data_IF_095310205494
#
_entry.id   IF_095310205494
#
_cell.length_a   1.000
_cell.length_b   1.000
_cell.length_c   1.000
_cell.angle_alpha   90.00
_cell.angle_beta   90.00
_cell.angle_gamma   90.00
#
_symmetry.space_group_name_H-M   'P 1'
#
loop_
_entity.id
_entity.type
_entity.pdbx_description
1 polymer ?
#
# COMPACT_ATOMS: atom_id res chain seq x y z
N UNK A 1 -10.76 1.10 -27.23
CA UNK A 1 -12.56 1.51 -26.57
C UNK A 1 -12.09 2.75 -25.64
N UNK A 2 -11.52 2.85 -25.17
CA UNK A 2 -10.91 3.83 -23.23
C UNK A 2 -11.30 5.01 -23.99
N UNK A 3 -11.18 5.58 -25.01
CA UNK A 3 -11.73 6.98 -25.55
C UNK A 3 -13.15 6.93 -25.67
N UNK A 4 -14.01 5.99 -25.91
CA UNK A 4 -15.03 6.90 -26.37
C UNK A 4 -15.96 7.52 -25.03
N UNK A 5 -16.12 7.14 -23.94
CA UNK A 5 -16.83 7.35 -22.93
C UNK A 5 -16.44 8.92 -22.36
N UNK A 6 -15.27 9.35 -22.40
CA UNK A 6 -15.00 10.97 -22.36
C UNK A 6 -15.30 11.80 -23.20
N UNK A 7 -16.15 10.80 -24.56
CA UNK A 7 -16.65 12.08 -25.38
C UNK A 7 -17.73 12.65 -25.36
N UNK A 8 -18.79 11.62 -24.29
CA UNK A 8 -19.86 11.53 -24.02
C UNK A 8 -19.92 13.00 -23.15
N UNK A 9 -21.49 14.07 -23.98
CA UNK A 9 -21.27 15.62 -23.43
C UNK A 9 -22.67 15.07 -22.71
N UNK A 10 -23.67 14.03 -23.50
CA UNK A 10 -25.15 14.51 -22.58
C UNK A 10 -25.56 12.60 -22.80
N UNK A 11 -26.41 12.57 -21.99
CA UNK A 11 -27.14 11.30 -21.58
C UNK A 11 -28.57 11.46 -21.59
N UNK A 12 -29.19 11.32 -22.62
CA UNK A 12 -30.45 11.72 -23.04
C UNK A 12 -30.48 13.06 -23.46
N UNK A 13 -31.69 13.91 -21.99
CA UNK A 13 -31.36 15.19 -22.22
C UNK A 13 -30.10 15.67 -20.92
N UNK A 14 -29.73 14.83 -20.09
CA UNK A 14 -28.71 15.56 -19.19
C UNK A 14 -27.33 15.89 -19.74
N UNK A 15 -27.07 17.37 -19.86
CA UNK A 15 -25.48 17.31 -19.69
C UNK A 15 -24.95 16.95 -18.94
N UNK A 16 -23.72 16.61 -18.90
CA UNK A 16 -22.54 15.28 -18.33
C UNK A 16 -21.36 16.14 -18.38
N UNK A 17 -20.40 15.87 -17.59
CA UNK A 17 -19.34 16.01 -17.40
C UNK A 17 -18.56 14.75 -17.14
N UNK A 18 -17.86 13.64 -18.34
CA UNK A 18 -17.00 12.87 -17.90
C UNK A 18 -15.74 13.09 -17.98
N UNK A 19 -15.03 12.47 -16.74
CA UNK A 19 -13.70 12.74 -16.28
C UNK A 19 -13.12 11.25 -16.11
N UNK A 20 -11.98 10.87 -16.22
CA UNK A 20 -11.55 9.85 -15.78
C UNK A 20 -11.50 9.84 -14.35
N UNK A 21 -11.69 8.22 -13.48
CA UNK A 21 -11.98 8.50 -11.88
C UNK A 21 -10.00 8.37 -11.72
N UNK A 22 -10.06 8.96 -10.60
CA UNK A 22 -8.28 9.12 -10.09
C UNK A 22 -7.36 7.39 -9.62
N UNK A 23 -8.64 6.69 -9.38
CA UNK A 23 -7.99 6.12 -8.62
C UNK A 23 -8.69 4.35 -9.54
N UNK A 24 -9.60 4.03 -9.63
CA UNK A 24 -10.44 3.09 -10.37
C UNK A 24 -9.77 2.85 -11.79
N UNK A 25 -9.09 4.28 -12.38
CA UNK A 25 -8.59 3.25 -13.72
C UNK A 25 -6.87 3.20 -13.51
N UNK A 26 -6.66 2.88 -12.41
CA UNK A 26 -5.35 2.86 -11.86
C UNK A 26 -5.09 1.62 -11.54
N UNK A 27 -4.10 0.60 -11.45
CA UNK A 27 -3.47 -0.48 -10.23
C UNK A 27 -2.20 -0.01 -9.90
N UNK A 28 -1.52 -0.58 -9.22
CA UNK A 28 -0.17 -1.12 -8.42
C UNK A 28 0.09 -2.83 -8.52
N UNK A 29 1.50 -2.59 -9.04
CA UNK A 29 2.04 -3.37 -9.22
C UNK A 29 3.36 -3.35 -8.24
N UNK A 30 4.00 -4.66 -7.82
CA UNK A 30 5.29 -4.65 -7.40
C UNK A 30 5.77 -5.85 -7.67
N UNK A 31 7.97 -5.11 -7.54
CA UNK A 31 8.59 -6.50 -8.29
C UNK A 31 10.51 -5.47 -7.49
N UNK A 32 10.58 -6.98 -7.63
CA UNK A 32 12.37 -7.16 -6.96
C UNK A 32 13.03 -7.68 -7.60
N UNK A 33 13.23 -7.16 -9.18
CA UNK A 33 13.97 -7.53 -9.87
C UNK A 33 14.99 -7.57 -9.93
N UNK A 34 16.44 -8.75 -9.62
CA UNK A 34 17.80 -7.80 -9.72
C UNK A 34 18.66 -7.10 -10.45
N UNK A 35 17.90 -6.87 -11.54
CA UNK A 35 18.65 -6.07 -12.86
C UNK A 35 18.37 -4.73 -12.30
N UNK A 36 16.99 -4.26 -11.91
CA UNK A 36 16.13 -3.13 -11.49
C UNK A 36 17.12 -2.52 -10.24
N UNK A 37 18.03 -3.07 -9.45
CA UNK A 37 18.85 -2.61 -8.86
C UNK A 37 19.17 -1.28 -8.77
N UNK A 38 19.12 -0.46 -7.93
CA UNK A 38 19.86 1.00 -7.78
C UNK A 38 18.92 2.19 -8.99
N UNK A 39 18.09 1.59 -10.24
CA UNK A 39 17.05 2.43 -11.17
C UNK A 39 16.52 3.32 -10.13
N UNK A 40 16.09 4.33 -10.94
CA UNK A 40 16.00 5.77 -10.52
C UNK A 40 14.35 5.61 -10.46
N UNK A 41 13.37 5.96 -9.61
CA UNK A 41 12.08 5.94 -10.23
C UNK A 41 11.50 6.52 -11.41
N UNK A 42 12.13 7.94 -11.99
CA UNK A 42 11.68 8.47 -12.89
C UNK A 42 12.27 7.46 -13.99
N UNK A 43 13.14 6.70 -14.16
CA UNK A 43 13.41 5.51 -15.07
C UNK A 43 12.08 4.91 -15.88
N UNK A 44 11.31 4.29 -14.69
CA UNK A 44 10.76 3.56 -15.29
C UNK A 44 9.40 4.28 -16.07
N UNK A 45 9.28 5.55 -15.47
CA UNK A 45 7.88 6.40 -15.88
C UNK A 45 8.17 6.51 -17.34
N UNK A 46 9.28 6.97 -17.67
CA UNK A 46 9.92 7.12 -18.86
C UNK A 46 9.95 5.94 -19.71
N UNK A 47 10.68 5.02 -19.22
CA UNK A 47 10.97 3.51 -19.97
C UNK A 47 9.85 2.74 -20.04
N UNK A 48 9.08 2.80 -19.57
CA UNK A 48 8.06 1.51 -19.55
C UNK A 48 6.80 1.98 -19.85
N UNK A 49 6.07 1.74 -20.85
CA UNK A 49 4.70 2.42 -21.28
C UNK A 49 3.53 1.91 -20.46
N UNK A 50 2.43 2.80 -20.21
CA UNK A 50 1.71 2.72 -19.02
C UNK A 50 2.23 3.15 -17.89
N UNK A 51 3.13 2.94 -17.44
CA UNK A 51 3.63 3.58 -15.74
C UNK A 51 3.75 5.25 -15.88
N UNK A 52 2.71 5.11 -14.77
CA UNK A 52 2.59 7.02 -14.03
C UNK A 52 3.49 7.68 -13.22
N UNK A 53 3.44 6.55 -12.43
CA UNK A 53 4.58 6.78 -11.04
C UNK A 53 5.30 5.45 -10.73
N UNK A 54 6.75 5.63 -9.93
CA UNK A 54 7.15 4.42 -9.57
C UNK A 54 7.45 5.03 -8.07
N UNK A 55 7.41 3.94 -7.07
CA UNK A 55 8.19 4.14 -5.88
C UNK A 55 8.85 2.67 -5.09
N UNK A 56 9.60 3.24 -4.81
CA UNK A 56 11.07 2.17 -4.37
C UNK A 56 10.68 2.12 -2.82
N UNK A 57 10.48 1.15 -2.20
CA UNK A 57 10.13 0.78 -0.95
C UNK A 57 11.59 1.18 -0.02
N UNK A 58 11.35 1.42 1.22
CA UNK A 58 12.07 1.61 2.14
C UNK A 58 12.00 0.84 3.03
N UNK A 59 12.57 0.21 3.81
CA UNK A 59 12.17 -0.19 5.37
C UNK A 59 13.10 0.76 6.34
N UNK A 60 12.22 0.68 7.49
CA UNK A 60 13.46 1.03 8.55
C UNK A 60 13.95 0.31 10.01
N UNK A 61 15.19 0.39 9.97
CA UNK A 61 15.43 -0.93 10.06
C UNK A 61 16.22 -0.30 11.88
N UNK A 62 15.45 -0.02 12.76
CA UNK A 62 16.18 1.44 13.75
C UNK A 62 16.19 2.66 13.76
N UNK A 63 17.18 3.27 13.52
CA UNK A 63 17.05 4.37 12.80
C UNK A 63 17.74 4.82 11.93
N UNK A 64 18.14 3.17 10.93
CA UNK A 64 18.61 3.63 9.39
C UNK A 64 17.47 3.35 8.38
N UNK A 65 17.35 3.95 7.40
CA UNK A 65 16.38 3.76 6.37
C UNK A 65 17.51 2.70 5.29
N UNK A 66 16.82 1.77 5.01
CA UNK A 66 17.26 1.07 3.94
C UNK A 66 16.51 0.60 2.82
N UNK A 67 16.90 1.77 1.86
CA UNK A 67 16.71 1.47 0.07
C UNK A 67 16.81 -0.10 -0.28
N UNK A 68 15.68 -0.66 -0.28
CA UNK A 68 15.12 -2.04 -0.91
C UNK A 68 15.38 -1.72 -2.53
N UNK A 69 15.70 -3.33 -2.84
CA UNK A 69 15.42 -3.55 -4.52
C UNK A 69 14.19 -3.62 -4.84
N UNK A 70 13.04 -3.13 -3.87
CA UNK A 70 11.46 -3.68 -4.36
C UNK A 70 11.20 -2.21 -4.83
N UNK A 71 9.94 -2.22 -6.14
CA UNK A 71 9.78 -0.53 -6.19
C UNK A 71 8.16 -1.72 -6.34
N UNK A 72 7.32 -0.42 -6.47
CA UNK A 72 5.77 -0.49 -6.56
C UNK A 72 5.39 0.98 -7.73
N UNK A 73 4.97 0.20 -8.71
CA UNK A 73 4.67 0.97 -9.99
C UNK A 73 3.00 0.78 -10.21
N UNK A 74 2.70 2.29 -10.40
CA UNK A 74 1.70 2.52 -10.72
C UNK A 74 1.34 2.57 -12.07
N UNK A 75 0.39 1.46 -12.73
CA UNK A 75 -0.17 1.62 -13.85
C UNK A 75 -1.59 2.42 -14.22
N UNK A 76 -1.80 2.88 -15.90
CA UNK A 76 -2.85 3.71 -16.54
C UNK A 76 -3.71 2.82 -16.26
N UNK A 77 -3.09 1.66 -15.82
CA UNK A 77 -4.74 0.25 -16.40
C UNK A 77 -5.23 -0.12 -14.74
N UNK A 78 -6.53 -0.55 -14.99
CA UNK A 78 -7.44 -0.63 -13.56
C UNK A 78 -6.59 -2.17 -12.96
N UNK A 79 -5.98 -2.86 -14.15
CA UNK A 79 -5.16 -4.02 -13.09
C UNK A 79 -4.26 -4.01 -13.73
N UNK A 80 -3.32 -4.84 -12.86
CA UNK A 80 -1.46 -4.55 -13.43
C UNK A 80 -0.99 -5.76 -14.01
N UNK A 81 -0.49 -5.58 -15.29
CA UNK A 81 0.03 -6.71 -15.86
C UNK A 81 0.92 -7.33 -14.98
N UNK A 82 0.80 -8.48 -15.80
CA UNK A 82 1.76 -9.72 -14.82
C UNK A 82 3.36 -9.76 -15.25
N UNK A 83 3.48 -9.12 -16.59
CA UNK A 83 4.80 -8.77 -16.94
C UNK A 83 4.76 -7.57 -17.86
N UNK A 84 6.14 -6.84 -17.80
CA UNK A 84 5.99 -5.93 -18.91
C UNK A 84 7.83 -5.92 -19.08
N UNK A 85 8.29 -5.29 -20.51
CA UNK A 85 9.23 -5.29 -20.75
C UNK A 85 10.17 -3.58 -20.54
N UNK A 86 11.10 -3.94 -19.59
CA UNK A 86 11.67 -2.19 -19.09
C UNK A 86 12.88 -2.38 -20.22
N UNK A 87 12.92 -1.94 -21.82
CA UNK A 87 14.13 -2.29 -22.84
C UNK A 87 13.45 -3.18 -23.25
N UNK A 88 15.01 -4.34 -22.84
CA UNK A 88 14.88 -5.43 -23.41
C UNK A 88 14.69 -6.60 -22.19
N UNK A 89 14.76 -6.07 -20.90
CA UNK A 89 14.09 -7.06 -19.58
C UNK A 89 12.96 -7.25 -19.66
N UNK A 90 12.37 -8.56 -19.82
CA UNK A 90 10.95 -8.85 -19.02
C UNK A 90 10.76 -8.28 -17.48
N UNK A 91 9.90 -8.05 -17.00
CA UNK A 91 10.02 -7.43 -15.71
C UNK A 91 8.79 -8.27 -15.29
N UNK A 92 8.82 -9.09 -14.13
CA UNK A 92 7.55 -9.65 -13.73
C UNK A 92 6.66 -8.48 -12.66
N UNK A 93 5.65 -8.63 -12.42
CA UNK A 93 4.84 -8.07 -11.25
C UNK A 93 3.91 -8.49 -10.58
N UNK A 94 3.18 -8.72 -9.28
CA UNK A 94 2.74 -8.99 -8.51
C UNK A 94 1.96 -7.89 -7.94
N UNK A 95 0.36 -8.41 -7.88
CA UNK A 95 -0.77 -6.93 -7.39
C UNK A 95 -0.02 -6.53 -6.13
N UNK A 96 0.39 -5.18 -5.74
CA UNK A 96 0.61 -4.67 -4.69
C UNK A 96 -0.23 -4.74 -3.50
N UNK A 97 -0.93 -5.22 -2.57
CA UNK A 97 -1.35 -5.11 -1.28
C UNK A 97 -0.41 -4.61 -0.55
N UNK A 98 -1.27 -3.03 -0.08
CA UNK A 98 -0.57 -2.01 0.95
C UNK A 98 -0.91 -2.83 2.62
N UNK A 99 -0.09 -2.80 3.26
CA UNK A 99 -0.29 -3.13 4.56
C UNK A 99 -1.50 -2.83 5.32
N UNK A 100 -2.84 -3.27 5.84
CA UNK A 100 -4.12 -2.44 6.34
C UNK A 100 -4.16 -1.33 7.43
N UNK A 101 -4.42 -0.19 7.20
CA UNK A 101 -4.62 0.41 8.03
C UNK A 101 -5.06 0.02 8.85
N UNK A 102 -4.29 0.57 10.66
CA UNK A 102 -4.69 -0.09 11.65
C UNK A 102 -4.34 0.93 12.78
N UNK A 103 -5.29 0.86 13.30
CA UNK A 103 -5.52 2.59 14.56
C UNK A 103 -4.53 1.68 15.76
N UNK A 104 -3.54 3.07 15.86
CA UNK A 104 -3.11 2.68 17.25
C UNK A 104 -3.37 3.01 18.14
N UNK A 105 -4.85 3.29 18.64
CA UNK A 105 -5.25 3.56 19.70
C UNK A 105 -5.45 1.76 19.77
N UNK A 106 -6.70 1.45 18.93
CA UNK A 106 -7.65 -0.03 19.51
C UNK A 106 -7.40 -1.05 18.91
N UNK A 107 -6.11 -0.46 18.19
CA UNK A 107 -5.31 -2.12 17.23
C UNK A 107 -6.66 -2.72 16.00
N UNK A 108 -7.74 -1.79 15.87
CA UNK A 108 -8.47 -2.37 14.97
C UNK A 108 -8.18 -1.53 13.08
N UNK A 109 -8.93 -2.40 12.30
CA UNK A 109 -8.80 -1.80 11.10
C UNK A 109 -9.42 -0.88 10.60
N UNK A 110 -8.95 -0.43 9.16
CA UNK A 110 -9.85 0.78 8.12
C UNK A 110 -9.96 1.84 9.04
N UNK A 111 -8.75 2.65 10.08
CA UNK A 111 -9.53 4.01 10.84
C UNK A 111 -7.99 4.23 11.82
N UNK A 112 -7.64 5.56 11.53
CA UNK A 112 -6.64 6.26 12.22
C UNK A 112 -6.88 5.94 13.87
N UNK A 113 -5.86 6.48 14.35
CA UNK A 113 -6.12 6.82 15.57
C UNK A 113 -7.21 8.11 16.02
N UNK A 114 -6.96 9.23 14.85
CA UNK A 114 -7.82 10.75 15.01
C UNK A 114 -9.66 10.14 14.63
N UNK A 115 -9.67 9.29 14.42
CA UNK A 115 -11.36 8.91 13.34
C UNK A 115 -11.64 7.95 14.77
N UNK A 116 -10.57 7.26 15.51
CA UNK A 116 -10.74 5.90 16.79
C UNK A 116 -12.21 6.97 17.70
N UNK A 117 -13.22 6.08 17.66
CA UNK A 117 -14.34 6.09 18.99
C UNK A 117 -13.91 5.92 20.18
N UNK A 118 -12.82 4.69 20.08
CA UNK A 118 -12.37 4.71 21.43
C UNK A 118 -11.72 5.59 22.14
N UNK A 119 -12.17 5.84 23.50
CA UNK A 119 -11.40 7.36 23.84
C UNK A 119 -10.25 6.59 25.14
N UNK A 120 -9.82 5.42 24.82
CA UNK A 120 -8.73 4.40 25.94
C UNK A 120 -7.72 3.67 24.56
N UNK A 121 -6.60 3.88 25.00
CA UNK A 121 -4.95 3.31 24.11
C UNK A 121 -5.31 1.69 24.91
N UNK A 122 -5.18 0.94 24.18
CA UNK A 122 -5.06 -0.73 24.36
C UNK A 122 -3.90 -0.68 24.26
N UNK A 123 -3.48 -1.58 25.10
CA UNK A 123 -2.28 -2.27 25.07
C UNK A 123 -1.81 -3.08 23.87
N UNK A 124 -0.61 -2.79 23.23
CA UNK A 124 -0.57 -3.59 22.03
C UNK A 124 -0.54 -5.26 22.03
N UNK A 125 0.30 -5.35 23.65
CA UNK A 125 0.76 -6.68 23.66
C UNK A 125 -0.29 -7.76 23.82
N UNK A 126 -1.21 -7.21 25.22
CA UNK A 126 -2.29 -7.85 25.51
C UNK A 126 -3.76 -7.33 24.87
N UNK A 127 -3.80 -6.16 24.44
CA UNK A 127 -5.55 -5.36 23.86
C UNK A 127 -5.64 -4.78 24.94
N UNK A 128 -5.86 -5.25 26.25
CA UNK A 128 -6.36 -4.49 27.78
C UNK A 128 -6.07 -3.04 27.73
N UNK A 129 -7.11 -2.42 28.28
CA UNK A 129 -6.20 -0.68 28.68
C UNK A 129 -5.57 -0.34 29.74
N UNK A 130 -5.11 0.57 29.83
CA UNK A 130 -4.10 1.31 31.43
C UNK A 130 -2.84 0.91 31.53
N UNK A 131 -1.87 0.68 30.64
CA UNK A 131 -0.82 0.27 30.21
C UNK A 131 -0.52 0.25 29.14
N UNK A 132 0.83 0.68 28.84
CA UNK A 132 1.53 0.51 27.18
C UNK A 132 2.03 -0.86 27.38
N UNK A 133 2.31 -1.06 25.83
CA UNK A 133 2.80 -2.54 25.52
C UNK A 133 4.22 -3.15 25.80
N UNK A 134 5.44 -2.10 26.41
CA UNK A 134 6.40 -1.96 27.00
C UNK A 134 6.57 -2.61 28.37
N UNK A 135 5.17 -1.88 28.56
CA UNK A 135 5.30 -2.36 30.25
C UNK A 135 4.11 -3.45 30.65
N UNK A 136 4.12 -3.70 29.35
CA UNK A 136 3.27 -5.60 29.51
C UNK A 136 3.89 -7.13 29.96
N UNK A 137 3.65 -7.79 31.31
CA UNK A 137 4.15 -9.20 31.43
C UNK A 137 3.38 -10.07 30.52
N UNK A 138 1.87 -9.59 30.31
CA UNK A 138 1.02 -10.15 30.08
C UNK A 138 1.19 -11.02 28.68
N UNK A 139 1.02 -12.40 28.18
CA UNK A 139 1.13 -13.06 27.45
C UNK A 139 0.58 -11.77 25.98
N UNK A 140 1.11 -12.15 24.75
CA UNK A 140 0.64 -11.81 23.39
C UNK A 140 -0.72 -12.03 22.93
N UNK A 141 -1.59 -11.03 22.56
CA UNK A 141 -3.34 -11.38 22.40
C UNK A 141 -3.48 -10.80 21.19
N UNK A 142 -3.56 -10.87 20.50
CA UNK A 142 -4.33 -10.25 19.19
C UNK A 142 -5.52 -9.86 19.37
N UNK A 143 -6.55 -8.67 19.49
CA UNK A 143 -7.40 -7.90 19.66
C UNK A 143 -8.48 -8.85 18.58
N UNK A 144 -8.48 -8.60 17.39
CA UNK A 144 -8.87 -8.78 16.33
C UNK A 144 -9.69 -10.65 16.19
N UNK A 145 -7.85 -11.46 16.40
CA UNK A 145 -8.01 -13.02 16.13
C UNK A 145 -7.98 -13.96 17.31
N UNK A 146 -7.66 -13.28 18.94
CA UNK A 146 -7.67 -13.61 19.87
C UNK A 146 -6.46 -14.61 19.74
N UNK A 147 -5.83 -14.91 18.75
CA UNK A 147 -4.24 -15.77 18.31
C UNK A 147 -3.25 -15.45 19.46
N UNK A 148 -1.99 -16.27 19.55
CA UNK A 148 -0.49 -15.80 20.43
C UNK A 148 0.35 -15.26 19.63
N UNK A 149 0.40 -15.15 18.49
CA UNK A 149 1.16 -14.97 17.54
C UNK A 149 2.08 -14.15 17.15
N UNK A 150 3.49 -13.98 16.86
CA UNK A 150 4.57 -12.92 16.57
C UNK A 150 4.10 -12.07 14.98
N UNK A 151 2.85 -11.98 14.84
CA UNK A 151 2.67 -11.77 13.74
C UNK A 151 2.39 -9.96 13.45
N UNK A 152 2.17 -10.00 15.30
CA UNK A 152 2.30 -8.24 15.45
C UNK A 152 3.98 -7.52 16.03
N UNK A 153 4.74 -8.26 15.37
CA UNK A 153 6.00 -7.77 15.52
C UNK A 153 6.15 -7.17 14.15
N UNK A 154 6.20 -8.04 12.74
CA UNK A 154 6.43 -7.29 11.46
C UNK A 154 5.47 -6.19 11.49
N UNK A 155 4.69 -5.24 12.06
CA UNK A 155 3.63 -4.12 12.20
C UNK A 155 4.19 -3.35 12.45
N UNK A 156 5.20 -3.53 13.91
CA UNK A 156 5.97 -2.71 15.12
C UNK A 156 7.53 -2.27 14.55
N UNK A 157 7.63 -2.89 13.67
CA UNK A 157 9.26 -2.41 12.90
C UNK A 157 9.38 -1.87 11.47
N UNK A 158 8.08 -0.96 11.41
CA UNK A 158 8.18 -0.06 10.32
C UNK A 158 7.54 1.40 10.30
N UNK A 159 7.73 1.99 11.94
CA UNK A 159 7.29 3.33 11.98
C UNK A 159 8.56 3.62 12.97
#
# INVERSE_FOLDING_TARGET
MRNKLTKIKELGVIKVKVARDKYLNTSRGVTNHKDLRGSKEEEFVDCIPGVISARKIQIKRGEESIKTNTYVLTFDSPTPPSEVKAGYLPVKFRPYVPTPMRCFRCHGFGHGRDRCRRNVDLCLKCGEPGHRGEECDRSHECVNCKGSTLQALRIAQSI
#
